data_IF_476819278929
#
_entry.id   IF_476819278929
#
_cell.length_a   1.000
_cell.length_b   1.000
_cell.length_c   1.000
_cell.angle_alpha   90.00
_cell.angle_beta   90.00
_cell.angle_gamma   90.00
#
_symmetry.space_group_name_H-M   'P 1'
#
loop_
_entity.id
_entity.type
_entity.pdbx_description
1 polymer ?
#
# COMPACT_ATOMS: atom_id res chain seq x y z
N UNK A 1 -11.22 -10.32 -7.80
CA UNK A 1 -9.94 -9.16 -7.61
C UNK A 1 -10.39 -10.08 -5.96
N UNK A 2 -9.70 -11.43 -5.98
CA UNK A 2 -9.87 -12.18 -4.71
C UNK A 2 -8.07 -12.43 -4.35
N UNK A 3 -7.00 -12.08 -5.44
CA UNK A 3 -5.97 -12.73 -5.04
C UNK A 3 -4.98 -11.26 -5.07
N UNK A 4 -5.62 -9.99 -5.80
CA UNK A 4 -4.60 -9.68 -5.35
C UNK A 4 -5.11 -8.46 -3.91
N UNK A 5 -6.16 -8.70 -3.52
CA UNK A 5 -6.83 -8.16 -2.81
C UNK A 5 -5.91 -8.91 -1.34
N UNK A 6 -6.00 -10.72 -1.51
CA UNK A 6 -5.60 -10.98 -0.14
C UNK A 6 -3.90 -10.78 0.40
N UNK A 7 -3.25 -10.21 -0.94
CA UNK A 7 -2.02 -9.86 -1.25
C UNK A 7 -1.63 -8.49 0.01
N UNK A 8 -2.70 -7.50 -0.57
CA UNK A 8 -2.82 -6.11 -0.38
C UNK A 8 -3.05 -6.19 1.26
N UNK A 9 -3.51 -7.11 1.39
CA UNK A 9 -3.95 -7.07 3.09
C UNK A 9 -3.06 -7.98 3.60
N UNK A 10 -2.71 -9.18 3.16
CA UNK A 10 -1.06 -9.53 3.71
C UNK A 10 -0.45 -8.61 4.01
N UNK A 11 0.11 -7.77 3.07
CA UNK A 11 0.87 -6.72 3.23
C UNK A 11 0.47 -5.61 4.23
N UNK A 12 -0.69 -5.12 4.03
CA UNK A 12 -0.85 -4.11 5.15
C UNK A 12 -1.01 -4.44 6.39
N UNK A 13 -1.38 -6.18 7.09
CA UNK A 13 -1.52 -6.34 7.74
C UNK A 13 0.00 -6.63 8.78
N UNK A 14 0.82 -6.73 7.57
CA UNK A 14 2.45 -6.88 8.58
C UNK A 14 3.22 -5.58 8.36
N UNK A 15 2.72 -4.57 7.69
CA UNK A 15 3.18 -3.00 7.64
C UNK A 15 2.46 -2.63 9.31
N UNK A 16 1.00 -2.80 9.36
CA UNK A 16 0.52 -2.48 10.79
C UNK A 16 1.27 -2.98 11.90
N UNK A 17 1.35 -3.88 11.75
CA UNK A 17 1.87 -4.94 12.91
C UNK A 17 3.32 -4.29 13.41
N UNK A 18 3.99 -4.29 12.42
CA UNK A 18 5.73 -3.75 12.38
C UNK A 18 5.35 -2.55 13.20
N UNK A 19 4.76 -1.62 12.87
CA UNK A 19 4.82 0.25 12.34
C UNK A 19 4.35 0.18 13.64
N UNK A 20 2.86 -0.45 13.86
CA UNK A 20 1.58 -0.20 14.99
C UNK A 20 0.94 1.64 14.95
N UNK A 21 1.47 2.38 16.25
CA UNK A 21 1.18 3.43 15.68
C UNK A 21 1.34 4.46 15.13
N UNK A 22 2.46 4.22 14.81
CA UNK A 22 2.58 4.93 13.68
C UNK A 22 2.17 4.99 12.37
N UNK A 23 1.84 4.05 11.97
CA UNK A 23 0.90 3.62 10.40
C UNK A 23 -0.13 4.83 11.02
N UNK A 24 -0.35 5.68 10.01
CA UNK A 24 -1.28 6.79 9.90
C UNK A 24 -3.00 6.68 9.12
N UNK A 25 -2.59 6.18 7.52
CA UNK A 25 -2.77 5.74 7.05
C UNK A 25 -2.68 5.09 5.50
N UNK A 26 -3.55 3.93 5.16
CA UNK A 26 -3.59 2.96 4.27
C UNK A 26 -4.75 3.29 2.63
N UNK A 27 -4.01 3.80 1.95
CA UNK A 27 -4.96 3.90 0.70
C UNK A 27 -4.39 3.01 -0.99
N UNK A 28 -5.00 2.12 -1.23
CA UNK A 28 -5.15 1.59 -2.47
C UNK A 28 -5.70 2.17 -3.79
N UNK A 29 -5.30 2.22 -4.89
CA UNK A 29 -5.69 2.26 -6.04
C UNK A 29 -5.05 1.87 -7.08
N UNK A 30 -5.42 2.55 -8.64
CA UNK A 30 -4.62 2.04 -9.94
C UNK A 30 -5.33 1.50 -10.52
N UNK A 31 -4.79 0.66 -11.91
CA UNK A 31 -5.53 0.14 -12.66
C UNK A 31 -6.58 -0.99 -12.34
N UNK A 32 -5.78 -1.79 -10.97
CA UNK A 32 -5.98 -3.37 -10.92
C UNK A 32 -7.46 -2.73 -10.17
N UNK A 33 -7.81 -1.27 -9.61
CA UNK A 33 -8.90 -1.39 -8.77
C UNK A 33 -10.36 -0.49 -10.18
N UNK A 34 -9.87 0.39 -10.91
CA UNK A 34 -10.67 0.55 -12.06
C UNK A 34 -10.78 -0.17 -13.17
N UNK A 35 -10.24 -1.18 -13.42
CA UNK A 35 -10.16 -1.74 -14.86
C UNK A 35 -10.59 -3.51 -13.68
N UNK A 36 -10.70 -3.40 -12.96
CA UNK A 36 -11.47 -4.72 -11.95
C UNK A 36 -10.50 -6.25 -12.55
N UNK A 37 -9.18 -6.01 -12.60
CA UNK A 37 -8.38 -6.81 -13.40
C UNK A 37 -7.30 -7.16 -12.52
N UNK A 38 -7.12 -8.07 -11.81
CA UNK A 38 -6.03 -8.53 -10.34
C UNK A 38 -4.50 -8.17 -11.20
N UNK A 39 -4.03 -8.45 -12.05
CA UNK A 39 -2.56 -8.14 -12.92
C UNK A 39 -2.53 -7.37 -13.64
N UNK A 40 -3.21 -6.10 -12.77
CA UNK A 40 -3.00 -4.80 -13.53
C UNK A 40 -2.16 -3.87 -12.30
N UNK A 41 -1.37 -2.68 -12.31
CA UNK A 41 -0.99 -2.06 -11.85
C UNK A 41 -1.75 -1.83 -10.08
N UNK A 42 -1.32 -1.82 -9.11
CA UNK A 42 -1.81 -1.23 -7.96
C UNK A 42 -1.01 -0.14 -6.86
N UNK A 43 -1.55 1.24 -7.33
CA UNK A 43 -0.66 2.54 -6.24
C UNK A 43 -0.83 2.46 -5.07
N UNK A 44 0.37 1.81 -3.64
CA UNK A 44 -0.26 1.38 -2.74
C UNK A 44 0.61 2.57 -1.71
N UNK A 45 -0.09 3.66 -1.57
CA UNK A 45 0.13 4.73 -0.59
C UNK A 45 -0.03 4.34 0.94
N UNK A 46 1.30 4.28 1.68
CA UNK A 46 1.53 4.13 2.98
C UNK A 46 1.44 5.52 3.89
N UNK A 47 0.72 5.92 4.67
CA UNK A 47 1.16 7.22 5.22
C UNK A 47 1.89 7.02 6.60
N UNK A 48 3.15 6.74 7.15
CA UNK A 48 4.12 6.75 8.36
C UNK A 48 4.28 7.35 9.08
N UNK A 49 4.20 7.80 9.79
CA UNK A 49 4.86 8.86 11.09
C UNK A 49 6.02 8.94 10.71
N UNK A 50 7.23 9.68 11.25
CA UNK A 50 8.52 9.77 11.60
C UNK A 50 9.07 9.29 10.30
N UNK A 51 8.23 9.44 9.19
CA UNK A 51 9.35 9.74 7.87
C UNK A 51 9.68 10.76 7.14
N UNK A 52 9.30 12.19 7.95
CA UNK A 52 9.61 13.08 6.75
C UNK A 52 11.12 13.81 6.62
N UNK A 53 11.97 13.14 7.86
CA UNK A 53 13.70 13.30 7.80
C UNK A 53 14.18 12.06 7.21
N UNK A 54 13.39 10.86 6.80
CA UNK A 54 13.60 9.67 5.50
C UNK A 54 13.59 10.28 3.98
N UNK A 55 15.00 9.87 3.71
CA UNK A 55 15.35 10.29 2.01
C UNK A 55 14.29 9.32 1.52
N UNK A 56 13.82 9.57 0.24
CA UNK A 56 12.75 9.03 -0.29
C UNK A 56 13.39 7.51 -0.95
N UNK A 57 14.33 7.63 -1.48
CA UNK A 57 15.97 6.29 -1.31
C UNK A 57 15.08 5.24 -0.39
N UNK A 58 15.38 5.44 0.71
CA UNK A 58 15.13 5.09 1.97
C UNK A 58 13.92 4.72 2.46
N UNK A 59 13.26 5.28 2.78
CA UNK A 59 11.72 5.26 2.53
C UNK A 59 10.90 3.98 1.18
N UNK A 60 11.60 3.68 0.33
CA UNK A 60 11.88 2.85 -0.70
C UNK A 60 11.56 1.48 -0.44
N UNK A 61 13.33 1.57 0.88
CA UNK A 61 13.74 0.06 0.89
C UNK A 61 12.70 -0.18 2.38
N UNK A 62 11.63 0.82 3.12
CA UNK A 62 10.80 0.23 3.90
C UNK A 62 9.52 -0.53 3.30
N UNK A 63 9.25 0.15 2.27
CA UNK A 63 7.91 -0.95 1.65
C UNK A 63 8.77 -2.14 1.12
N UNK A 64 9.77 -1.61 0.45
CA UNK A 64 10.30 -3.44 -0.03
C UNK A 64 10.96 -4.14 0.78
N UNK A 65 10.99 -4.25 2.19
CA UNK A 65 11.19 -4.81 2.77
C UNK A 65 9.70 -5.80 3.10
N UNK A 66 8.70 -5.10 3.18
CA UNK A 66 7.31 -5.81 3.39
C UNK A 66 7.00 -6.56 2.50
N UNK A 67 7.37 -5.80 1.45
CA UNK A 67 7.19 -6.71 -0.32
C UNK A 67 7.77 -7.83 -0.43
N UNK A 68 9.01 -8.00 0.44
CA UNK A 68 9.72 -9.22 0.36
C UNK A 68 9.32 -9.90 1.17
N UNK A 69 8.79 -9.77 1.73
CA UNK A 69 8.49 -11.10 2.68
C UNK A 69 6.83 -11.29 1.95
N UNK A 70 6.20 -10.59 1.96
CA UNK A 70 4.89 -10.94 0.87
C UNK A 70 5.09 -11.73 -0.16
N UNK A 71 6.67 -11.23 -1.04
CA UNK A 71 7.23 -12.82 -1.93
C UNK A 71 7.36 -13.80 -1.63
N UNK A 72 7.12 -14.60 -0.60
CA UNK A 72 7.40 -15.90 -0.02
C UNK A 72 6.27 -16.08 0.34
N UNK A 73 4.51 -15.65 0.36
CA UNK A 73 3.45 -15.91 0.71
C UNK A 73 3.05 -16.76 -0.04
N UNK A 74 2.26 -17.82 0.33
CA UNK A 74 1.08 -18.60 -0.05
C UNK A 74 0.17 -17.92 -0.78
N UNK A 75 0.01 -16.48 -0.94
CA UNK A 75 -0.84 -15.77 -1.83
C UNK A 75 -0.35 -15.66 -3.33
N UNK A 76 1.10 -15.08 -3.12
CA UNK A 76 1.99 -14.62 -3.99
C UNK A 76 2.06 -15.97 -4.47
N UNK A 77 2.59 -16.88 -3.96
CA UNK A 77 2.46 -18.49 -5.56
C UNK A 77 1.14 -18.80 -5.66
N UNK A 78 -0.06 -18.56 -5.34
CA UNK A 78 -1.49 -18.50 -5.64
C UNK A 78 -1.80 -17.47 -7.26
N UNK A 79 -1.17 -16.38 -6.66
CA UNK A 79 -1.25 -15.22 -7.76
C UNK A 79 0.26 -15.57 -9.28
N UNK A 80 1.10 -16.14 -9.14
CA UNK A 80 1.82 -16.67 -9.69
C UNK A 80 1.47 -17.66 -10.67
N UNK A 81 0.88 -18.69 -10.16
CA UNK A 81 0.23 -19.95 -10.71
C UNK A 81 -1.08 -19.25 -11.64
N UNK A 82 -1.70 -18.30 -10.90
CA UNK A 82 -2.88 -17.91 -12.16
C UNK A 82 -2.59 -17.08 -13.16
N UNK A 83 -1.77 -16.23 -12.77
CA UNK A 83 -1.24 -14.85 -14.31
C UNK A 83 0.10 -15.18 -14.57
N UNK A 84 1.12 -15.55 -14.27
CA UNK A 84 2.05 -16.39 -14.56
C UNK A 84 3.44 -14.64 -14.54
N UNK A 85 2.90 -14.15 -13.45
CA UNK A 85 3.21 -13.13 -12.93
C UNK A 85 3.31 -12.43 -11.57
N UNK A 86 4.51 -11.51 -11.11
CA UNK A 86 4.09 -11.21 -9.97
C UNK A 86 3.42 -10.22 -9.71
N UNK A 87 2.38 -9.88 -8.67
CA UNK A 87 1.10 -8.42 -8.51
C UNK A 87 2.20 -7.13 -8.97
N UNK A 88 1.51 -6.38 -9.42
CA UNK A 88 2.28 -5.14 -10.03
C UNK A 88 2.12 -4.14 -8.90
N UNK A 89 2.59 -3.77 -7.56
CA UNK A 89 2.34 -2.90 -6.63
C UNK A 89 3.43 -2.22 -6.50
N UNK A 90 3.26 -0.76 -6.73
CA UNK A 90 4.07 0.35 -6.31
C UNK A 90 3.93 0.98 -4.87
N UNK A 91 4.58 1.20 -4.36
CA UNK A 91 4.60 1.28 -3.20
C UNK A 91 5.27 2.71 -2.75
N UNK A 92 4.82 3.34 -2.13
CA UNK A 92 5.06 5.25 -2.02
C UNK A 92 4.73 5.57 -0.44
N UNK A 93 5.81 6.21 0.02
CA UNK A 93 5.64 5.94 1.57
C UNK A 93 5.76 7.37 1.51
N UNK A 94 4.63 8.17 2.53
CA UNK A 94 4.49 9.43 2.96
C UNK A 94 4.65 9.72 4.40
N UNK A 95 4.89 10.69 4.72
CA UNK A 95 4.76 11.35 5.89
C UNK A 95 3.47 12.10 5.91
N UNK A 96 2.40 12.10 6.88
CA UNK A 96 1.28 13.26 7.11
C UNK A 96 1.46 14.74 6.54
N UNK A 97 2.49 14.80 6.55
CA UNK A 97 2.66 16.28 6.43
C UNK A 97 2.33 16.18 4.48
N UNK A 98 3.01 15.49 4.32
CA UNK A 98 3.09 15.13 2.54
C UNK A 98 1.80 14.89 1.79
N UNK A 99 0.65 14.52 2.72
CA UNK A 99 -0.88 14.58 2.47
C UNK A 99 -1.23 16.14 2.08
N UNK A 100 -0.38 17.06 2.52
CA UNK A 100 -1.26 18.48 2.18
C UNK A 100 -0.06 19.21 0.83
N UNK A 101 0.50 18.30 0.59
CA UNK A 101 1.28 18.88 -0.92
C UNK A 101 0.04 18.06 -2.26
N UNK A 102 0.04 19.28 -3.12
CA UNK A 102 -0.17 18.71 -4.90
C UNK A 102 0.20 17.80 -5.44
N UNK A 103 1.08 16.72 -4.74
CA UNK A 103 1.28 15.37 -5.66
C UNK A 103 0.45 15.11 -6.39
N UNK A 104 0.55 15.03 -8.08
CA UNK A 104 -1.27 14.56 -8.72
C UNK A 104 -0.97 13.39 -8.29
N UNK A 105 -0.64 12.51 -8.27
CA UNK A 105 -0.51 10.93 -8.09
C UNK A 105 -1.02 10.30 -6.83
N UNK A 106 -0.88 11.67 -5.74
CA UNK A 106 -1.16 10.89 -4.29
C UNK A 106 -2.64 11.31 -4.59
N UNK A 107 -2.56 12.54 -5.27
CA UNK A 107 -4.46 13.36 -5.24
C UNK A 107 -5.36 12.37 -5.61
N UNK A 108 -4.75 11.75 -6.88
CA UNK A 108 -5.71 10.95 -7.86
C UNK A 108 -5.88 9.94 -7.03
N UNK A 109 -4.65 9.09 -5.98
CA UNK A 109 -5.24 7.32 -5.16
C UNK A 109 -6.29 7.98 -4.27
N UNK A 110 -5.76 9.78 -3.55
CA UNK A 110 -6.87 9.85 -2.23
C UNK A 110 -8.31 10.19 -2.68
N UNK A 111 -8.46 10.40 -4.26
CA UNK A 111 -9.80 10.70 -4.07
C UNK A 111 -10.36 9.70 -5.10
N UNK A 112 -9.39 9.15 -5.53
CA UNK A 112 -10.43 7.72 -6.32
C UNK A 112 -10.22 5.93 -6.01
N UNK A 113 -9.43 6.43 -4.84
CA UNK A 113 -8.59 4.86 -4.11
C UNK A 113 -9.57 4.22 -2.93
N UNK A 114 -9.20 3.29 -2.51
CA UNK A 114 -9.89 2.62 -1.51
C UNK A 114 -9.10 2.55 -0.13
N UNK A 115 -9.97 3.56 0.91
CA UNK A 115 -9.17 3.74 1.96
C UNK A 115 -9.05 2.04 2.99
N UNK A 116 -7.87 1.23 2.96
CA UNK A 116 -7.74 0.05 3.85
C UNK A 116 -7.73 0.10 5.09
N UNK A 117 -6.73 1.33 5.86
CA UNK A 117 -7.06 1.76 7.52
C UNK A 117 -6.76 2.97 7.35
N UNK A 118 -7.26 3.81 8.37
CA UNK A 118 -7.26 5.05 8.49
C UNK A 118 -7.67 4.98 10.42
N UNK A 119 -6.45 5.72 10.56
CA UNK A 119 -6.31 5.99 12.36
C UNK A 119 -7.24 7.33 12.74
N UNK A 120 -7.46 8.01 11.88
CA UNK A 120 -8.07 9.37 13.02
C UNK A 120 -9.65 8.87 12.76
N UNK A 121 -10.24 7.96 12.04
CA UNK A 121 -11.49 7.56 12.39
C UNK A 121 -11.73 7.26 13.06
N UNK A 122 -11.07 6.20 13.96
CA UNK A 122 -11.26 5.24 15.13
C UNK A 122 -11.15 6.22 16.29
N UNK A 123 -10.78 7.35 16.49
CA UNK A 123 -10.29 8.32 17.58
C UNK A 123 -11.92 8.84 18.01
N UNK A 124 -12.77 8.53 17.62
CA UNK A 124 -14.40 8.81 17.05
C UNK A 124 -15.51 7.91 18.23
N UNK A 125 -15.28 6.95 18.50
CA UNK A 125 -15.86 5.91 19.12
C UNK A 125 -15.79 5.73 20.28
#
# INVERSE_FOLDING_TARGET
MKLILNAIEELSSSIIEWYGNYVKKIVVGGKSFSDKRENEEVIYLLVLDKVSKISIFSRGEIFLFFYNKLLKSKTIDQFKSKYGSLPKILGIVLSPKELEYEIPLVDYVMKNGYVLFDREVEENG
#
